data_IF_977214542924
#
_entry.id   IF_977214542924
#
_cell.length_a   1.000
_cell.length_b   1.000
_cell.length_c   1.000
_cell.angle_alpha   90.00
_cell.angle_beta   90.00
_cell.angle_gamma   90.00
#
_symmetry.space_group_name_H-M   'P 1'
#
loop_
_entity.id
_entity.type
_entity.pdbx_description
1 polymer ?
#
# COMPACT_ATOMS: atom_id res chain seq x y z
N UNK A 1 -56.87 -0.65 25.20
CA UNK A 1 -56.06 1.00 25.83
C UNK A 1 -55.10 0.69 26.45
N UNK A 2 -54.26 0.80 26.03
CA UNK A 2 -52.57 0.92 26.59
C UNK A 2 -52.03 1.15 25.49
N UNK A 3 -51.61 3.05 26.14
CA UNK A 3 -50.92 3.79 25.61
C UNK A 3 -49.41 3.12 25.35
N UNK A 4 -47.96 3.04 24.52
CA UNK A 4 -47.00 2.73 24.68
C UNK A 4 -46.07 4.09 24.24
N UNK A 5 -45.36 5.01 25.07
CA UNK A 5 -44.63 6.01 24.65
C UNK A 5 -43.30 5.52 24.27
N UNK A 6 -43.05 5.84 23.22
CA UNK A 6 -41.59 5.51 22.82
C UNK A 6 -40.71 6.85 23.43
N UNK A 7 -39.75 6.20 23.87
CA UNK A 7 -38.79 7.41 24.95
C UNK A 7 -37.60 7.71 23.57
N UNK A 8 -37.74 8.82 22.62
CA UNK A 8 -36.68 9.16 22.49
C UNK A 8 -35.35 9.50 22.90
N UNK A 9 -34.39 8.89 22.61
CA UNK A 9 -32.95 9.55 23.18
C UNK A 9 -32.40 10.07 22.88
N UNK A 10 -32.47 11.14 22.34
CA UNK A 10 -31.49 12.52 21.33
C UNK A 10 -30.63 12.58 22.32
N UNK A 11 -29.02 11.59 21.61
CA UNK A 11 -27.80 11.92 22.28
C UNK A 11 -27.29 13.44 21.41
N UNK A 12 -27.39 14.42 21.92
CA UNK A 12 -26.75 15.23 21.53
C UNK A 12 -25.29 15.17 21.55
N UNK A 13 -24.95 15.18 20.43
CA UNK A 13 -23.22 15.52 20.28
C UNK A 13 -22.83 16.45 20.21
N UNK A 14 -22.26 17.58 21.18
CA UNK A 14 -22.25 18.85 21.40
C UNK A 14 -20.84 18.42 20.01
N UNK A 15 -20.76 18.72 19.44
CA UNK A 15 -19.51 19.51 18.67
C UNK A 15 -18.64 20.55 19.02
N UNK A 16 -18.01 20.82 19.98
CA UNK A 16 -16.85 21.63 20.28
C UNK A 16 -16.25 22.28 19.03
N UNK A 17 -16.79 23.37 18.31
CA UNK A 17 -15.75 23.66 17.41
C UNK A 17 -14.92 24.82 17.98
N UNK A 18 -13.75 24.30 18.78
CA UNK A 18 -12.57 25.36 19.22
C UNK A 18 -12.26 25.81 17.75
N UNK A 19 -12.54 27.09 17.50
CA UNK A 19 -11.95 27.98 16.52
C UNK A 19 -10.47 27.92 16.82
N UNK A 20 -9.50 27.34 15.99
CA UNK A 20 -8.00 27.27 15.80
C UNK A 20 -7.60 28.61 15.42
N UNK A 21 -7.30 29.93 16.06
CA UNK A 21 -6.45 30.67 15.37
C UNK A 21 -5.49 30.10 14.72
N UNK A 22 -5.21 30.00 13.57
CA UNK A 22 -4.12 29.61 12.55
C UNK A 22 -2.58 30.09 13.68
N UNK A 23 -2.07 29.15 14.40
CA UNK A 23 -0.50 28.87 14.66
C UNK A 23 0.48 29.02 13.91
N UNK A 24 1.24 29.99 13.29
CA UNK A 24 2.57 30.04 12.36
C UNK A 24 2.92 28.53 13.30
N UNK A 25 2.89 27.14 12.91
CA UNK A 25 3.79 26.21 13.13
C UNK A 25 5.28 26.19 12.74
N UNK A 26 6.30 25.76 12.99
CA UNK A 26 7.33 26.08 12.87
C UNK A 26 7.45 24.93 12.33
N UNK A 27 8.39 25.24 11.10
CA UNK A 27 8.34 24.07 9.98
C UNK A 27 9.95 24.35 9.36
N UNK A 28 10.18 22.52 9.73
CA UNK A 28 11.73 22.36 9.55
C UNK A 28 11.95 20.91 8.77
N UNK A 29 13.15 22.17 7.48
CA UNK A 29 13.27 20.91 6.65
C UNK A 29 14.08 19.76 7.49
N UNK A 30 14.33 18.15 7.11
CA UNK A 30 15.10 17.66 7.74
C UNK A 30 15.79 17.24 6.40
N UNK A 31 17.55 17.90 6.89
CA UNK A 31 18.29 17.57 5.21
C UNK A 31 18.76 16.11 5.37
N UNK A 32 18.72 15.72 4.23
CA UNK A 32 19.81 14.63 3.94
C UNK A 32 20.56 14.22 4.15
N UNK A 33 21.51 13.37 4.91
CA UNK A 33 22.92 12.81 5.33
C UNK A 33 23.63 12.39 4.69
N UNK A 34 23.72 12.59 3.32
CA UNK A 34 23.93 11.44 2.22
C UNK A 34 24.91 12.27 1.17
N UNK A 35 25.99 11.92 1.28
CA UNK A 35 26.72 12.37 0.14
C UNK A 35 26.52 12.57 -1.41
N UNK A 36 26.52 13.54 -2.02
CA UNK A 36 25.33 13.90 -2.88
C UNK A 36 26.13 13.04 -4.38
N UNK A 37 25.71 11.73 -4.48
CA UNK A 37 26.51 11.07 -5.82
C UNK A 37 25.47 11.97 -6.68
N UNK A 38 25.65 12.46 -8.08
CA UNK A 38 24.57 12.83 -9.16
C UNK A 38 23.88 12.10 -9.38
N UNK A 39 22.50 13.07 -9.24
CA UNK A 39 21.21 12.15 -9.50
C UNK A 39 21.15 11.63 -11.15
N UNK A 40 20.86 10.28 -11.16
CA UNK A 40 20.47 9.69 -12.53
C UNK A 40 19.38 10.50 -12.89
N UNK A 41 19.56 10.73 -14.22
CA UNK A 41 18.29 11.33 -15.37
C UNK A 41 17.41 10.16 -14.59
N UNK A 42 16.05 10.44 -15.04
CA UNK A 42 14.81 9.64 -15.71
C UNK A 42 15.11 9.05 -16.94
N UNK A 43 14.32 7.72 -16.53
CA UNK A 43 14.41 6.97 -17.81
C UNK A 43 14.02 7.07 -19.14
N UNK A 44 14.59 8.28 -19.99
CA UNK A 44 13.73 8.41 -21.43
C UNK A 44 13.78 7.18 -22.05
N UNK A 45 12.73 7.56 -22.62
CA UNK A 45 12.05 6.18 -24.23
C UNK A 45 11.96 5.23 -23.64
N UNK A 46 11.03 4.68 -22.53
CA UNK A 46 10.35 3.76 -22.57
C UNK A 46 9.29 2.92 -23.56
N UNK A 47 9.57 1.67 -23.76
CA UNK A 47 8.90 1.12 -25.06
C UNK A 47 7.54 1.04 -24.60
N UNK A 48 7.08 0.78 -23.19
CA UNK A 48 5.58 0.68 -22.74
C UNK A 48 4.51 1.96 -23.03
N UNK A 49 3.54 1.74 -23.13
CA UNK A 49 2.48 2.46 -23.68
C UNK A 49 2.34 3.53 -21.90
N UNK A 50 2.03 2.36 -20.96
CA UNK A 50 1.93 3.03 -19.60
C UNK A 50 2.58 1.87 -18.73
N UNK A 51 3.67 2.22 -17.84
CA UNK A 51 4.87 2.13 -16.74
C UNK A 51 4.71 3.01 -15.81
N UNK A 52 4.54 2.05 -14.52
CA UNK A 52 5.81 2.61 -13.18
C UNK A 52 6.48 1.94 -12.42
N UNK A 53 7.00 2.51 -11.76
CA UNK A 53 8.05 2.19 -10.67
C UNK A 53 7.70 2.71 -9.20
N UNK A 54 7.36 1.77 -8.02
CA UNK A 54 6.61 2.14 -7.20
C UNK A 54 7.56 1.02 -5.86
N UNK A 55 7.53 2.03 -5.09
CA UNK A 55 8.34 2.03 -3.41
C UNK A 55 7.19 0.57 -2.84
N UNK A 56 7.61 -0.83 -2.55
CA UNK A 56 6.93 -2.08 -2.41
C UNK A 56 7.01 -1.70 -1.16
N UNK A 57 7.34 -0.44 -0.38
CA UNK A 57 7.17 -0.96 1.30
C UNK A 57 6.15 0.53 1.32
N UNK A 58 5.89 1.36 1.14
CA UNK A 58 4.88 2.82 1.51
C UNK A 58 3.79 2.29 0.22
N UNK A 59 4.07 2.00 -1.22
CA UNK A 59 3.08 2.11 -2.70
C UNK A 59 3.88 3.75 -2.81
N UNK A 60 4.39 4.06 -2.81
CA UNK A 60 4.70 5.48 -3.12
C UNK A 60 4.95 5.17 -4.93
N UNK A 61 4.75 6.26 -5.86
CA UNK A 61 4.64 5.91 -7.26
C UNK A 61 6.08 6.93 -6.85
N UNK A 62 7.46 6.62 -7.55
CA UNK A 62 8.56 7.31 -8.14
C UNK A 62 8.88 7.26 -9.73
N UNK A 63 8.15 6.99 -9.93
CA UNK A 63 8.60 6.76 -11.50
C UNK A 63 6.86 6.29 -12.26
N UNK A 64 6.42 7.46 -12.84
CA UNK A 64 5.35 6.82 -13.93
C UNK A 64 5.52 7.54 -15.50
N UNK A 65 4.92 6.79 -16.21
CA UNK A 65 4.49 7.41 -17.66
C UNK A 65 3.05 6.29 -17.87
N UNK A 66 1.76 7.95 -17.99
CA UNK A 66 0.59 7.72 -17.93
C UNK A 66 0.05 6.11 -17.05
N UNK A 67 0.73 6.03 -16.19
CA UNK A 67 0.63 5.30 -14.79
C UNK A 67 -0.79 4.93 -14.90
N UNK A 68 -2.01 5.61 -14.45
CA UNK A 68 -3.37 5.87 -14.23
C UNK A 68 -4.20 5.31 -15.50
N UNK A 69 -3.61 5.05 -17.14
CA UNK A 69 -4.52 4.94 -18.48
C UNK A 69 -4.90 3.26 -18.43
N UNK A 70 -5.71 3.07 -18.48
CA UNK A 70 -6.87 2.14 -18.53
C UNK A 70 -6.21 1.37 -19.61
N UNK A 71 -5.31 0.12 -19.45
CA UNK A 71 -5.06 -0.47 -20.48
C UNK A 71 -5.21 -2.64 -20.29
N UNK A 72 -5.39 -2.92 -21.67
CA UNK A 72 -5.45 -4.28 -21.47
C UNK A 72 -4.48 -4.84 -20.82
N UNK A 73 -3.91 -5.83 -19.95
CA UNK A 73 -3.12 -6.51 -19.10
C UNK A 73 -2.66 -7.74 -19.35
N UNK A 74 -3.54 -8.59 -19.86
CA UNK A 74 -3.23 -9.69 -20.62
C UNK A 74 -2.95 -11.04 -19.24
N UNK A 75 -2.71 -11.77 -19.11
CA UNK A 75 -2.11 -12.51 -18.09
C UNK A 75 -1.15 -12.16 -17.05
N UNK A 76 -0.93 -11.13 -16.84
CA UNK A 76 -0.67 -10.29 -15.56
C UNK A 76 -1.88 -10.81 -14.82
N UNK A 77 -2.68 -10.47 -14.65
CA UNK A 77 -4.42 -10.47 -14.37
C UNK A 77 -4.15 -12.01 -13.48
N UNK A 78 -3.33 -13.03 -14.05
CA UNK A 78 -3.18 -14.01 -12.98
C UNK A 78 -1.96 -13.75 -11.73
N UNK A 79 -1.56 -12.90 -11.28
CA UNK A 79 -1.38 -12.12 -10.11
C UNK A 79 -2.57 -12.15 -9.25
N UNK A 80 -3.65 -11.36 -9.68
CA UNK A 80 -4.61 -11.34 -8.34
C UNK A 80 -5.30 -12.57 -8.20
N UNK A 81 -5.31 -13.54 -9.33
CA UNK A 81 -6.03 -14.44 -9.39
C UNK A 81 -5.39 -15.66 -8.86
N UNK A 82 -4.06 -15.60 -8.44
CA UNK A 82 -3.41 -16.47 -7.45
C UNK A 82 -3.31 -16.39 -6.02
N UNK A 83 -3.74 -14.96 -5.63
CA UNK A 83 -4.09 -14.03 -4.33
C UNK A 83 -5.18 -14.75 -4.07
N UNK A 84 -6.18 -14.20 -4.92
CA UNK A 84 -7.50 -14.80 -4.61
C UNK A 84 -7.89 -16.44 -4.26
N UNK A 85 -7.13 -17.30 -5.22
CA UNK A 85 -6.99 -18.76 -4.47
C UNK A 85 -6.73 -19.20 -3.42
N UNK A 86 -5.34 -18.43 -3.05
CA UNK A 86 -4.91 -18.46 -1.74
C UNK A 86 -5.49 -18.37 -0.68
N UNK A 87 -6.40 -17.05 -0.60
CA UNK A 87 -6.82 -16.49 -0.11
C UNK A 87 -8.75 -17.12 0.56
N UNK A 88 -8.57 -17.85 -0.58
CA UNK A 88 -10.30 -18.51 -0.18
C UNK A 88 -10.02 -20.02 -0.24
N UNK A 89 -9.27 -20.78 -0.35
CA UNK A 89 -9.51 -22.00 -0.86
C UNK A 89 -8.12 -22.69 -0.23
N UNK A 90 -7.83 -23.52 0.63
CA UNK A 90 -6.82 -24.33 0.88
C UNK A 90 -5.82 -25.07 0.22
N UNK A 91 -4.55 -25.33 -0.40
CA UNK A 91 -4.15 -25.44 -1.19
C UNK A 91 -4.03 -27.11 -1.62
N UNK A 92 -4.40 -27.61 -0.35
CA UNK A 92 -5.04 -29.15 -0.50
C UNK A 92 -5.96 -29.54 -0.65
N UNK A 93 -6.95 -29.03 -1.16
CA UNK A 93 -8.56 -28.77 -2.03
C UNK A 93 -8.37 -29.51 -3.59
N UNK A 94 -9.25 -30.41 -3.36
CA UNK A 94 -9.34 -30.90 -5.20
C UNK A 94 -10.55 -30.23 -5.82
N UNK A 95 -9.62 -29.34 -7.03
CA UNK A 95 -10.03 -28.89 -7.94
C UNK A 95 -10.50 -30.18 -9.36
N UNK A 96 -11.79 -29.89 -9.19
CA UNK A 96 -12.58 -30.99 -10.54
C UNK A 96 -12.76 -30.02 -11.79
N UNK A 97 -11.76 -30.01 -12.76
CA UNK A 97 -12.23 -29.95 -14.16
C UNK A 97 -13.19 -30.03 -15.25
N UNK A 98 -13.57 -28.76 -15.07
CA UNK A 98 -15.28 -28.55 -15.77
C UNK A 98 -14.76 -28.88 -18.05
N UNK A 99 -15.61 -28.82 -18.22
CA UNK A 99 -16.28 -28.72 -19.87
C UNK A 99 -15.84 -27.50 -20.06
N UNK A 100 -15.69 -26.53 -19.74
CA UNK A 100 -15.87 -25.09 -19.90
C UNK A 100 -14.21 -24.75 -19.78
N UNK A 101 -13.11 -24.95 -18.71
CA UNK A 101 -12.08 -25.26 -18.32
C UNK A 101 -10.97 -26.10 -19.48
N UNK A 102 -11.66 -27.02 -19.54
CA UNK A 102 -10.84 -27.98 -20.66
C UNK A 102 -10.96 -27.54 -21.80
N UNK A 103 -12.10 -26.83 -22.06
CA UNK A 103 -12.28 -26.08 -23.77
C UNK A 103 -11.70 -24.83 -23.84
N UNK A 104 -10.62 -23.99 -22.72
CA UNK A 104 -9.49 -22.49 -22.70
C UNK A 104 -8.93 -23.14 -23.77
N UNK A 105 -8.52 -21.87 -25.03
CA UNK A 105 -7.63 -21.65 -25.94
C UNK A 105 -6.24 -21.69 -24.98
N UNK A 106 -5.03 -21.75 -25.94
CA UNK A 106 -3.58 -21.60 -26.19
C UNK A 106 -3.34 -20.47 -25.13
N UNK A 107 -2.39 -19.92 -23.90
CA UNK A 107 -1.42 -21.35 -23.71
C UNK A 107 -2.05 -22.08 -22.85
N UNK A 108 -2.25 -23.33 -22.86
CA UNK A 108 -3.02 -24.47 -21.88
C UNK A 108 -2.25 -25.57 -21.22
N UNK A 109 -2.12 -26.13 -20.33
CA UNK A 109 -2.13 -27.29 -19.99
C UNK A 109 -2.25 -28.80 -20.43
N UNK A 110 -3.13 -28.40 -21.30
CA UNK A 110 -4.35 -29.39 -21.74
C UNK A 110 -5.24 -30.16 -21.01
N UNK A 111 -5.74 -29.94 -19.53
CA UNK A 111 -6.54 -30.35 -18.62
C UNK A 111 -8.34 -30.91 -19.32
N UNK A 112 -8.18 -32.01 -19.13
CA UNK A 112 -9.56 -32.91 -19.67
C UNK A 112 -10.20 -32.73 -18.27
N UNK A 113 -12.14 -32.67 -18.97
CA UNK A 113 -12.98 -32.68 -18.25
C UNK A 113 -13.21 -34.05 -17.26
N UNK A 114 -13.49 -33.53 -16.06
CA UNK A 114 -13.35 -34.72 -15.02
C UNK A 114 -12.31 -35.04 -14.04
N UNK A 115 -11.31 -34.94 -14.46
CA UNK A 115 -9.77 -34.94 -14.07
C UNK A 115 -9.83 -34.02 -12.46
N UNK A 116 -8.83 -34.27 -11.50
CA UNK A 116 -8.88 -33.37 -10.50
C UNK A 116 -7.40 -33.73 -10.39
N UNK A 117 -6.92 -31.95 -9.67
CA UNK A 117 -5.69 -31.58 -9.23
C UNK A 117 -5.92 -30.89 -7.45
N UNK A 118 -4.41 -31.10 -7.11
CA UNK A 118 -4.60 -30.09 -5.95
C UNK A 118 -4.64 -28.72 -6.62
N UNK A 119 -4.99 -27.78 -5.54
CA UNK A 119 -5.25 -26.30 -5.96
C UNK A 119 -3.67 -25.72 -5.93
N UNK A 120 -2.85 -26.53 -5.16
CA UNK A 120 -1.60 -26.22 -5.08
C UNK A 120 -0.99 -26.56 -6.74
N UNK A 121 -0.97 -27.43 -7.17
CA UNK A 121 -0.35 -27.98 -8.39
C UNK A 121 -0.96 -27.03 -9.23
N UNK A 122 -1.81 -26.49 -9.64
CA UNK A 122 -2.92 -25.51 -10.65
C UNK A 122 -2.15 -24.42 -10.37
N UNK A 123 -1.81 -23.58 -9.05
CA UNK A 123 -1.50 -22.61 -8.99
C UNK A 123 0.28 -22.72 -9.32
N UNK A 124 1.02 -23.50 -9.55
CA UNK A 124 2.12 -23.65 -10.15
C UNK A 124 2.27 -23.20 -11.66
N UNK A 125 1.12 -24.38 -11.90
CA UNK A 125 0.74 -24.11 -13.75
C UNK A 125 0.67 -22.88 -13.98
N UNK A 126 -0.33 -22.38 -13.12
CA UNK A 126 -1.15 -20.89 -13.26
C UNK A 126 0.35 -19.47 -13.58
N UNK A 127 0.89 -20.07 -12.40
CA UNK A 127 2.27 -18.72 -12.40
C UNK A 127 3.26 -18.76 -13.41
N UNK A 128 3.91 -20.41 -12.96
CA UNK A 128 4.99 -20.40 -14.36
C UNK A 128 4.45 -20.38 -15.81
N UNK A 129 3.62 -20.94 -16.34
CA UNK A 129 3.31 -21.42 -17.27
C UNK A 129 2.11 -20.44 -18.14
N UNK A 130 1.33 -19.22 -17.21
CA UNK A 130 0.61 -18.74 -17.58
C UNK A 130 -0.86 -19.70 -18.21
N UNK A 131 -1.11 -20.68 -17.57
CA UNK A 131 -2.10 -21.74 -18.40
C UNK A 131 -3.59 -21.11 -18.18
N UNK A 132 -4.40 -20.95 -19.29
CA UNK A 132 -5.40 -20.43 -19.72
C UNK A 132 -7.03 -21.68 -18.45
N UNK A 133 -6.37 -22.51 -19.10
CA UNK A 133 -7.61 -23.20 -18.42
C UNK A 133 -7.01 -24.02 -17.36
N UNK A 134 -5.84 -23.76 -16.48
CA UNK A 134 -6.27 -23.44 -15.16
C UNK A 134 -6.39 -22.58 -14.33
N UNK A 135 -6.50 -21.36 -14.76
CA UNK A 135 -6.91 -20.18 -14.42
C UNK A 135 -8.55 -20.30 -14.31
N UNK A 136 -9.25 -20.92 -15.23
CA UNK A 136 -10.78 -20.92 -14.92
C UNK A 136 -11.12 -22.15 -14.18
N UNK A 137 -10.11 -23.69 -14.10
CA UNK A 137 -10.90 -24.31 -12.91
C UNK A 137 -10.20 -24.12 -11.67
N UNK A 138 -9.26 -23.09 -11.08
CA UNK A 138 -9.19 -22.66 -10.52
C UNK A 138 -10.76 -21.77 -10.17
N UNK A 139 -10.83 -20.98 -10.85
CA UNK A 139 -11.88 -20.03 -10.98
C UNK A 139 -13.04 -20.61 -10.35
N UNK A 140 -13.50 -21.34 -11.59
CA UNK A 140 -14.88 -22.18 -11.06
C UNK A 140 -14.90 -22.70 -9.61
N UNK A 141 -13.40 -23.49 -9.00
CA UNK A 141 -13.22 -23.89 -8.02
C UNK A 141 -13.82 -23.16 -7.09
N UNK A 142 -13.00 -21.92 -6.88
CA UNK A 142 -13.00 -20.74 -5.79
C UNK A 142 -14.23 -19.85 -5.49
N UNK A 143 -14.89 -19.71 -7.27
CA UNK A 143 -15.77 -18.80 -6.98
C UNK A 143 -17.13 -19.13 -7.78
N UNK A 144 -17.86 -20.69 -7.66
CA UNK A 144 -18.15 -21.58 -8.33
C UNK A 144 -18.64 -21.42 -9.81
N UNK A 145 -18.10 -20.29 -10.18
CA UNK A 145 -18.15 -20.00 -11.58
C UNK A 145 -17.11 -18.85 -12.02
N UNK A 146 -16.60 -18.58 -13.43
CA UNK A 146 -16.03 -17.82 -13.56
C UNK A 146 -16.74 -16.22 -13.60
N UNK A 147 -17.96 -15.54 -13.62
CA UNK A 147 -18.50 -14.78 -13.27
C UNK A 147 -18.28 -14.12 -11.45
N UNK A 148 -18.54 -16.00 -10.73
CA UNK A 148 -18.25 -15.32 -8.79
C UNK A 148 -17.20 -14.93 -8.83
N UNK A 149 -15.91 -15.61 -9.78
CA UNK A 149 -14.45 -15.20 -9.17
C UNK A 149 -13.94 -14.18 -9.59
N UNK A 150 -14.71 -13.67 -10.85
CA UNK A 150 -14.24 -12.06 -11.44
C UNK A 150 -14.68 -11.33 -10.55
N UNK A 151 -16.24 -11.17 -9.85
CA UNK A 151 -16.10 -10.56 -8.63
C UNK A 151 -16.11 -10.42 -7.27
N UNK A 152 -14.94 -11.91 -7.16
CA UNK A 152 -14.10 -11.84 -6.13
C UNK A 152 -12.90 -11.25 -5.96
N UNK A 153 -12.25 -11.03 -7.63
CA UNK A 153 -11.09 -10.61 -8.11
C UNK A 153 -11.35 -8.82 -8.24
N UNK A 154 -12.58 -8.45 -8.56
CA UNK A 154 -12.91 -7.19 -8.37
C UNK A 154 -13.02 -6.18 -6.94
N UNK A 155 -13.80 -7.09 -6.27
CA UNK A 155 -13.67 -7.12 -4.91
C UNK A 155 -11.90 -6.89 -4.00
N UNK A 156 -11.22 -7.95 -4.18
CA UNK A 156 -9.94 -7.63 -4.02
C UNK A 156 -9.19 -6.80 -4.96
N UNK A 157 -9.33 -6.09 -5.53
CA UNK A 157 -8.56 -5.16 -6.24
C UNK A 157 -9.08 -3.85 -5.55
N UNK A 158 -10.39 -3.78 -5.32
CA UNK A 158 -10.82 -2.75 -4.52
C UNK A 158 -10.42 -2.72 -3.24
N UNK A 159 -10.51 -3.47 -2.55
CA UNK A 159 -9.75 -3.95 -1.04
C UNK A 159 -8.13 -3.07 -0.99
N UNK A 160 -7.18 -3.79 -2.03
CA UNK A 160 -6.43 -3.49 -2.56
C UNK A 160 -5.78 -1.96 -2.83
N UNK A 161 -6.75 -1.12 -2.86
CA UNK A 161 -7.09 0.14 -3.20
C UNK A 161 -6.72 0.94 -5.00
N UNK A 162 -6.82 -0.24 -5.30
CA UNK A 162 -7.19 -0.07 -6.89
C UNK A 162 -8.31 0.71 -7.74
N UNK A 163 -7.84 1.88 -8.22
CA UNK A 163 -8.38 2.62 -8.64
C UNK A 163 -9.60 2.65 -10.33
N UNK A 164 -8.77 1.91 -11.37
CA UNK A 164 -9.68 1.65 -12.08
C UNK A 164 -9.28 0.23 -13.05
N UNK A 165 -9.85 -0.44 -12.08
CA UNK A 165 -9.40 -2.29 -12.51
C UNK A 165 -10.52 -2.78 -12.60
N UNK A 166 -10.74 -3.58 -13.82
CA UNK A 166 -12.14 -4.03 -13.97
C UNK A 166 -12.19 -5.38 -14.65
N UNK A 167 -11.75 -6.31 -13.96
CA UNK A 167 -11.36 -8.38 -14.60
C UNK A 167 -12.80 -8.79 -14.65
N UNK A 168 -13.22 -9.10 -15.80
CA UNK A 168 -13.97 -10.05 -16.18
C UNK A 168 -13.81 -11.51 -16.36
N UNK A 169 -12.13 -12.18 -17.08
CA UNK A 169 -11.38 -13.24 -16.90
C UNK A 169 -10.53 -13.64 -15.85
N UNK A 170 -10.45 -14.79 -15.69
CA UNK A 170 -9.18 -15.23 -14.64
C UNK A 170 -7.96 -15.10 -14.97
N UNK A 171 -8.21 -15.39 -16.30
CA UNK A 171 -6.83 -15.69 -17.27
C UNK A 171 -6.16 -14.52 -17.80
N UNK A 172 -7.28 -13.47 -17.90
CA UNK A 172 -6.46 -12.06 -18.35
C UNK A 172 -7.08 -12.23 -19.96
N UNK A 173 -7.75 -12.63 -20.61
CA UNK A 173 -8.12 -13.35 -21.85
C UNK A 173 -8.89 -11.41 -22.22
N UNK A 174 -8.73 -11.31 -23.23
CA UNK A 174 -9.57 -10.14 -23.75
C UNK A 174 -11.00 -10.05 -23.76
N UNK A 175 -12.05 -9.57 -23.08
CA UNK A 175 -13.22 -9.78 -22.54
C UNK A 175 -13.96 -8.03 -22.58
N UNK A 176 -14.85 -8.30 -22.52
CA UNK A 176 -16.20 -6.87 -22.80
C UNK A 176 -17.66 -7.29 -22.20
N UNK A 177 -18.38 -6.57 -21.30
CA UNK A 177 -19.44 -7.00 -20.88
C UNK A 177 -20.01 -5.59 -20.67
N UNK A 178 -21.61 -5.70 -20.59
CA UNK A 178 -22.01 -4.12 -20.11
C UNK A 178 -21.80 -2.98 -19.29
N UNK A 179 -20.67 -3.73 -18.10
CA UNK A 179 -19.87 -2.72 -17.45
C UNK A 179 -18.66 -2.19 -17.86
N UNK A 180 -17.78 -2.96 -19.04
CA UNK A 180 -16.91 -2.14 -19.64
C UNK A 180 -16.00 -3.46 -20.54
N UNK A 181 -14.55 -3.19 -20.47
CA UNK A 181 -13.41 -4.29 -21.05
C UNK A 181 -12.49 -4.53 -20.18
N UNK A 182 -12.55 -5.78 -19.70
CA UNK A 182 -11.46 -6.46 -18.76
C UNK A 182 -10.02 -5.28 -19.20
N UNK A 183 -9.76 -4.25 -17.45
CA UNK A 183 -8.87 -3.88 -18.17
C UNK A 183 -8.36 -3.57 -16.57
N UNK A 184 -7.16 -3.04 -16.58
CA UNK A 184 -6.51 -2.50 -15.35
C UNK A 184 -5.41 -1.07 -15.52
N UNK A 185 -4.49 0.02 -14.59
CA UNK A 185 -3.96 0.64 -14.83
C UNK A 185 -2.12 -0.01 -14.53
N UNK A 186 -1.34 0.60 -15.07
CA UNK A 186 -0.07 0.16 -14.41
C UNK A 186 0.01 0.63 -12.82
N UNK A 187 -0.15 1.42 -12.34
CA UNK A 187 0.00 1.90 -10.72
C UNK A 187 -1.56 0.83 -10.31
N UNK A 188 -2.17 0.45 -10.43
CA UNK A 188 -3.32 -0.79 -10.28
C UNK A 188 -2.54 -1.56 -10.04
N UNK A 189 -2.14 -2.11 -11.17
CA UNK A 189 -0.79 -3.33 -11.47
C UNK A 189 0.26 -4.10 -10.45
N UNK A 190 0.61 -2.49 -10.08
CA UNK A 190 2.18 -2.40 -9.41
C UNK A 190 1.14 -2.25 -7.80
N UNK A 191 0.18 -1.83 -7.28
CA UNK A 191 -0.66 -2.38 -6.29
C UNK A 191 -0.93 -4.09 -5.77
N UNK A 192 -1.36 -4.15 -6.95
CA UNK A 192 -1.77 -6.02 -7.19
C UNK A 192 -0.40 -6.50 -6.66
N UNK A 193 1.06 -6.13 -7.58
CA UNK A 193 1.94 -7.45 -7.23
C UNK A 193 2.43 -6.51 -5.57
N UNK A 194 2.49 -5.30 -5.62
CA UNK A 194 2.80 -5.09 -4.04
C UNK A 194 2.31 -6.29 -2.89
N UNK A 195 0.91 -6.03 -3.51
CA UNK A 195 0.07 -6.98 -2.06
C UNK A 195 0.27 -8.42 -2.09
N UNK A 196 0.51 -8.88 -3.32
CA UNK A 196 0.93 -10.49 -3.97
C UNK A 196 2.34 -10.62 -3.12
N UNK A 197 3.33 -9.67 -2.98
CA UNK A 197 4.45 -10.27 -2.49
C UNK A 197 4.65 -10.59 -1.02
N UNK A 198 3.67 -9.77 -0.27
CA UNK A 198 3.44 -9.98 1.49
C UNK A 198 2.84 -11.65 1.92
N UNK A 199 2.12 -12.42 0.49
CA UNK A 199 2.09 -13.97 0.65
C UNK A 199 3.40 -14.68 0.84
N UNK A 200 3.83 -15.34 1.65
CA UNK A 200 4.69 -16.08 1.11
C UNK A 200 4.72 -17.15 0.21
N UNK A 201 3.52 -17.68 0.83
CA UNK A 201 2.90 -19.11 -0.57
C UNK A 201 3.16 -18.76 -2.12
N UNK A 202 2.83 -17.06 -2.23
CA UNK A 202 2.61 -16.57 -3.86
C UNK A 202 4.37 -16.32 -3.72
N UNK A 203 4.69 -15.86 -3.19
CA UNK A 203 6.36 -15.82 -3.42
C UNK A 203 7.72 -17.10 -3.59
N UNK A 204 6.78 -17.99 -2.78
CA UNK A 204 7.11 -19.70 -3.32
C UNK A 204 7.17 -20.12 -4.26
N UNK A 205 5.84 -20.01 -4.67
CA UNK A 205 5.62 -20.21 -6.10
C UNK A 205 6.19 -19.51 -6.92
N UNK A 206 6.42 -18.06 -7.25
CA UNK A 206 6.47 -17.46 -7.93
C UNK A 206 8.18 -17.68 -8.13
N UNK A 207 8.99 -17.73 -7.16
CA UNK A 207 9.92 -18.40 -7.57
C UNK A 207 10.80 -19.42 -8.08
N UNK A 208 9.91 -20.25 -7.72
CA UNK A 208 9.81 -21.80 -8.16
C UNK A 208 10.43 -21.81 -10.14
N UNK A 209 11.49 -22.40 -9.98
CA UNK A 209 12.16 -22.68 -11.63
C UNK A 209 11.23 -23.50 -12.38
N UNK A 210 11.20 -24.82 -11.44
CA UNK A 210 10.86 -26.13 -12.48
C UNK A 210 9.78 -26.55 -11.24
N UNK A 211 8.54 -27.03 -11.49
CA UNK A 211 8.27 -27.93 -11.08
C UNK A 211 7.17 -28.91 -11.75
N UNK A 212 6.84 -30.11 -11.13
CA UNK A 212 6.52 -31.20 -11.44
C UNK A 212 5.43 -31.84 -10.44
N UNK A 213 4.34 -32.43 -11.18
CA UNK A 213 3.11 -32.55 -10.69
C UNK A 213 2.32 -33.18 -11.34
N UNK A 214 1.40 -34.39 -10.76
CA UNK A 214 0.43 -35.16 -11.64
C UNK A 214 -0.98 -34.82 -11.40
N UNK A 215 -1.99 -35.63 -12.25
CA UNK A 215 -3.16 -35.52 -11.79
C UNK A 215 -3.73 -36.44 -10.73
N UNK A 216 -4.85 -36.38 -10.04
CA UNK A 216 -4.72 -37.57 -8.51
C UNK A 216 -4.62 -38.96 -8.75
N UNK A 217 -5.21 -39.24 -10.15
CA UNK A 217 -5.15 -40.45 -10.12
C UNK A 217 -3.43 -41.17 -10.65
N UNK A 218 -2.63 -40.29 -10.94
CA UNK A 218 -1.40 -40.70 -11.20
C UNK A 218 -1.20 -40.69 -12.85
N UNK A 219 -2.22 -40.96 -13.97
CA UNK A 219 -2.07 -41.29 -14.97
C UNK A 219 -1.64 -40.40 -15.85
N UNK A 220 -1.20 -39.19 -15.27
CA UNK A 220 -0.82 -37.88 -16.43
C UNK A 220 0.18 -37.07 -15.15
N UNK A 221 1.46 -37.08 -15.65
CA UNK A 221 1.91 -36.08 -14.69
C UNK A 221 3.01 -34.42 -15.99
N UNK A 222 3.08 -33.89 -14.90
CA UNK A 222 3.11 -32.57 -16.00
C UNK A 222 4.58 -31.73 -15.20
N UNK A 223 5.71 -31.39 -15.93
CA UNK A 223 6.70 -30.23 -15.37
C UNK A 223 6.41 -29.29 -15.86
N UNK A 224 6.39 -27.95 -15.50
CA UNK A 224 6.33 -26.63 -16.19
C UNK A 224 7.09 -25.91 -15.73
N UNK A 225 8.39 -25.19 -16.48
CA UNK A 225 9.57 -24.47 -16.25
C UNK A 225 8.93 -22.88 -16.61
N UNK A 226 9.42 -21.85 -15.07
CA UNK A 226 8.74 -20.49 -15.19
C UNK A 226 8.97 -20.19 -16.21
N UNK A 227 8.38 -19.27 -17.06
CA UNK A 227 8.71 -18.54 -17.66
C UNK A 227 9.07 -16.85 -17.48
N UNK A 228 9.55 -16.59 -16.59
CA UNK A 228 9.74 -15.54 -16.35
C UNK A 228 11.08 -15.26 -15.83
N UNK A 229 11.87 -15.18 -17.14
CA UNK A 229 13.61 -15.32 -17.59
C UNK A 229 13.75 -14.02 -16.82
N UNK A 230 13.33 -13.21 -16.41
CA UNK A 230 13.91 -12.14 -15.51
C UNK A 230 14.45 -12.77 -13.94
N UNK A 231 14.25 -13.52 -13.92
CA UNK A 231 14.44 -14.42 -12.15
C UNK A 231 16.15 -14.52 -12.74
N UNK A 232 16.05 -14.99 -13.89
CA UNK A 232 17.52 -15.44 -14.21
C UNK A 232 18.68 -14.42 -14.85
N UNK A 233 17.70 -12.91 -15.24
CA UNK A 233 18.85 -12.23 -15.83
C UNK A 233 19.01 -10.83 -14.80
N UNK A 234 18.75 -10.94 -13.20
CA UNK A 234 18.88 -10.08 -12.15
C UNK A 234 18.43 -10.54 -10.85
N UNK A 235 19.52 -10.53 -10.03
CA UNK A 235 19.47 -11.23 -8.90
C UNK A 235 18.81 -10.07 -7.74
N UNK A 236 17.85 -10.99 -6.94
CA UNK A 236 17.03 -10.15 -6.23
C UNK A 236 15.41 -10.19 -6.82
N UNK A 237 15.27 -10.47 -7.79
CA UNK A 237 13.61 -11.20 -8.14
C UNK A 237 13.01 -11.47 -7.29
N UNK A 238 11.90 -11.16 -6.73
CA UNK A 238 11.25 -12.06 -5.79
C UNK A 238 9.75 -12.65 -6.56
N UNK A 239 9.35 -11.61 -7.57
CA UNK A 239 8.70 -12.63 -8.48
C UNK A 239 7.93 -11.58 -9.66
N UNK A 240 7.83 -12.10 -10.86
CA UNK A 240 7.23 -11.41 -12.06
C UNK A 240 5.73 -12.15 -12.50
N UNK A 241 5.31 -12.06 -13.15
CA UNK A 241 4.32 -12.23 -14.51
C UNK A 241 4.01 -11.57 -15.16
N UNK A 242 4.26 -12.37 -16.63
CA UNK A 242 4.37 -11.69 -18.23
C UNK A 242 3.18 -12.04 -18.69
N UNK A 243 2.31 -11.29 -19.51
CA UNK A 243 0.86 -11.56 -20.31
C UNK A 243 1.65 -10.32 -21.71
N UNK A 244 0.57 -11.68 -22.56
CA UNK A 244 0.53 -11.09 -24.03
C UNK A 244 -1.02 -11.62 -24.56
N UNK A 245 -1.80 -10.55 -24.96
CA UNK A 245 -2.55 -10.41 -25.77
C UNK A 245 -2.31 -9.55 -27.39
N UNK A 246 -3.00 -9.71 -28.44
CA UNK A 246 -2.98 -8.74 -29.58
C UNK A 246 -3.05 -7.43 -28.89
N UNK A 247 -4.46 -7.69 -28.24
CA UNK A 247 -5.24 -5.81 -27.75
C UNK A 247 -3.65 -5.32 -26.60
N UNK A 248 -3.59 -6.21 -25.85
CA UNK A 248 -2.68 -5.76 -24.49
C UNK A 248 -1.29 -5.81 -24.98
N UNK A 249 -0.57 -5.64 -26.08
CA UNK A 249 0.90 -5.96 -26.43
C UNK A 249 1.46 -6.70 -25.15
N UNK A 250 2.70 -7.21 -25.03
CA UNK A 250 3.69 -6.93 -24.28
C UNK A 250 3.28 -6.58 -22.40
N UNK A 251 3.24 -7.76 -21.70
CA UNK A 251 3.21 -6.60 -20.25
C UNK A 251 4.07 -7.76 -19.24
N UNK A 252 3.84 -6.54 -18.30
CA UNK A 252 4.99 -7.49 -17.07
C UNK A 252 4.76 -6.67 -15.98
N UNK A 253 5.15 -7.40 -15.11
CA UNK A 253 4.92 -6.71 -13.56
C UNK A 253 5.65 -7.61 -12.92
N UNK A 254 6.47 -6.78 -12.14
CA UNK A 254 7.56 -7.87 -11.06
C UNK A 254 7.63 -7.06 -9.87
N UNK A 255 8.28 -7.81 -8.70
CA UNK A 255 8.75 -7.17 -7.51
C UNK A 255 9.93 -7.60 -7.46
N UNK A 256 11.00 -6.49 -7.18
CA UNK A 256 12.57 -6.61 -7.03
C UNK A 256 13.17 -6.45 -5.66
N UNK A 257 13.97 -7.06 -5.11
CA UNK A 257 14.67 -6.19 -3.66
C UNK A 257 15.85 -6.28 -3.73
N UNK A 258 16.62 -5.27 -3.22
CA UNK A 258 18.12 -5.22 -2.96
C UNK A 258 18.38 -4.29 -1.80
N UNK A 259 19.24 -4.47 -1.07
CA UNK A 259 19.83 -4.06 0.21
C UNK A 259 18.72 -3.84 1.12
N UNK A 260 17.74 -4.35 1.40
CA UNK A 260 16.18 -3.89 2.01
C UNK A 260 15.06 -2.79 1.02
N UNK A 261 15.44 -2.38 0.00
CA UNK A 261 14.60 -1.68 -0.88
C UNK A 261 13.97 -2.45 -1.91
N UNK A 262 12.74 -2.50 -1.58
CA UNK A 262 11.43 -3.22 -2.64
C UNK A 262 11.46 -2.50 -3.52
N UNK A 263 11.59 -2.58 -5.02
CA UNK A 263 10.63 -2.00 -6.21
C UNK A 263 9.86 -2.66 -6.83
N UNK A 264 8.55 -2.62 -6.79
CA UNK A 264 7.74 -3.23 -7.90
C UNK A 264 7.67 -2.12 -9.68
N UNK A 265 7.91 -2.73 -10.23
CA UNK A 265 7.64 -2.35 -11.52
C UNK A 265 6.73 -2.76 -12.37
N UNK A 266 5.69 -1.99 -13.13
CA UNK A 266 4.39 -2.57 -13.91
C UNK A 266 4.83 -1.86 -15.38
N UNK A 267 4.56 -2.31 -16.20
CA UNK A 267 4.37 -2.36 -17.91
C UNK A 267 3.44 -2.70 -18.82
N UNK A 268 3.12 -1.69 -19.24
CA UNK A 268 1.62 -2.54 -20.15
C UNK A 268 1.72 -1.53 -20.96
N UNK A 269 1.86 -2.87 -22.81
CA UNK A 269 1.33 -2.80 -23.36
C UNK A 269 3.42 -1.85 -24.22
N UNK A 270 4.11 -2.97 -23.63
CA UNK A 270 5.54 -2.66 -23.91
C UNK A 270 5.96 -3.63 -25.24
N UNK A 271 5.73 -3.29 -26.37
CA UNK A 271 5.44 -3.45 -28.02
C UNK A 271 4.90 -4.91 -28.08
N UNK A 272 4.55 -5.44 -29.71
CA UNK A 272 3.95 -6.06 -29.96
C UNK A 272 5.08 -7.23 -30.81
N UNK A 273 4.88 -8.05 -31.46
CA UNK A 273 5.59 -9.44 -31.50
C UNK A 273 6.80 -8.80 -32.55
N UNK A 274 7.74 -9.23 -32.37
CA UNK A 274 9.37 -8.90 -32.71
C UNK A 274 9.51 -8.22 -31.75
N UNK A 275 9.20 -7.86 -30.59
CA UNK A 275 9.62 -6.77 -29.58
C UNK A 275 9.54 -7.30 -28.13
N UNK A 276 9.30 -8.62 -28.24
CA UNK A 276 9.19 -9.47 -26.76
C UNK A 276 10.03 -9.09 -25.77
N UNK A 277 11.51 -8.73 -25.74
CA UNK A 277 12.64 -8.00 -24.74
C UNK A 277 12.15 -6.52 -24.53
N UNK A 278 11.70 -6.06 -25.19
CA UNK A 278 11.36 -4.41 -24.49
C UNK A 278 10.79 -4.30 -22.90
N UNK A 279 9.88 -5.57 -22.63
CA UNK A 279 9.64 -5.13 -21.28
C UNK A 279 11.03 -5.88 -20.47
N UNK A 280 11.69 -6.30 -20.42
CA UNK A 280 12.96 -6.68 -20.13
C UNK A 280 14.19 -5.37 -19.90
N UNK A 281 14.09 -4.88 -20.98
CA UNK A 281 14.74 -3.60 -21.02
C UNK A 281 13.99 -2.69 -20.23
N UNK A 282 13.11 -1.97 -20.38
CA UNK A 282 12.00 -0.74 -19.90
C UNK A 282 12.08 -1.61 -18.19
N UNK A 283 12.22 -2.61 -17.87
CA UNK A 283 12.53 -2.96 -16.23
C UNK A 283 13.53 -2.51 -15.76
N UNK A 284 14.67 -2.88 -16.53
CA UNK A 284 16.06 -2.87 -16.57
C UNK A 284 16.37 -1.17 -15.88
N UNK A 285 15.95 -0.30 -16.96
CA UNK A 285 16.32 1.39 -16.42
C UNK A 285 15.53 1.83 -15.32
N UNK A 286 13.68 0.85 -15.46
CA UNK A 286 13.39 1.56 -13.96
C UNK A 286 13.84 1.07 -12.73
N UNK A 287 14.41 -0.32 -12.35
CA UNK A 287 15.37 -0.90 -11.61
C UNK A 287 16.44 -0.07 -10.88
N UNK A 288 17.11 -0.08 -12.41
CA UNK A 288 18.29 0.81 -12.09
C UNK A 288 17.91 2.53 -11.64
N UNK A 289 17.03 3.06 -12.11
CA UNK A 289 16.66 4.38 -11.66
C UNK A 289 16.19 4.14 -10.51
N UNK A 290 15.65 3.56 -9.66
CA UNK A 290 15.11 3.41 -8.18
C UNK A 290 16.32 2.92 -7.70
N UNK A 291 17.22 2.23 -7.96
CA UNK A 291 18.43 1.86 -7.17
C UNK A 291 19.57 2.56 -7.25
N UNK A 292 19.86 3.18 -8.21
CA UNK A 292 20.36 4.28 -7.89
C UNK A 292 20.30 5.80 -7.13
N UNK A 293 18.76 6.41 -7.58
CA UNK A 293 18.37 7.46 -7.28
C UNK A 293 17.47 7.74 -6.06
N UNK A 294 17.35 6.61 -5.13
CA UNK A 294 16.25 6.11 -4.07
C UNK A 294 17.15 5.55 -2.78
N UNK A 295 17.33 6.00 -1.44
CA UNK A 295 17.77 5.31 -0.41
C UNK A 295 16.82 5.62 0.49
N UNK A 296 16.86 4.92 1.64
CA UNK A 296 16.02 4.84 3.02
C UNK A 296 16.66 5.64 3.94
N UNK A 297 16.06 7.07 4.01
CA UNK A 297 16.21 7.60 5.24
C UNK A 297 15.34 7.61 6.67
N UNK A 298 16.27 8.26 8.08
CA UNK A 298 15.26 7.69 8.79
C UNK A 298 14.63 9.37 9.00
N UNK A 299 13.47 9.95 9.35
CA UNK A 299 12.93 11.09 9.19
C UNK A 299 12.45 11.54 10.18
N UNK A 300 12.58 10.93 11.59
CA UNK A 300 12.69 11.35 13.00
C UNK A 300 13.38 12.34 13.09
N UNK A 301 13.13 13.25 13.67
CA UNK A 301 13.54 14.32 14.40
C UNK A 301 12.97 14.91 15.88
N UNK A 302 13.83 14.93 16.91
CA UNK A 302 13.51 15.19 18.82
C UNK A 302 12.70 16.56 18.18
N UNK A 303 11.23 16.80 18.14
CA UNK A 303 10.58 18.07 18.14
C UNK A 303 10.82 18.81 19.06
N UNK A 304 11.44 20.46 19.08
CA UNK A 304 11.10 21.31 19.93
C UNK A 304 9.56 22.30 20.12
N UNK A 305 8.78 21.55 20.90
CA UNK A 305 7.67 21.94 20.90
C UNK A 305 7.20 23.10 21.62
N UNK A 306 8.05 23.63 22.23
CA UNK A 306 7.37 25.42 22.57
C UNK A 306 7.29 25.57 23.80
N UNK A 307 7.06 26.97 24.61
CA UNK A 307 6.26 26.89 25.75
C UNK A 307 4.92 27.24 25.30
N UNK A 308 3.66 26.87 25.81
CA UNK A 308 1.95 26.76 25.39
C UNK A 308 1.85 27.65 26.09
N UNK A 309 1.15 28.88 26.02
CA UNK A 309 1.09 30.15 27.04
C UNK A 309 -0.33 29.40 27.69
N UNK A 310 -0.93 29.06 29.08
CA UNK A 310 -2.31 29.05 29.69
C UNK A 310 -2.97 29.80 30.27
N UNK A 311 -4.24 30.30 29.19
CA UNK A 311 -4.62 31.63 30.02
C UNK A 311 -5.68 31.59 31.08
N UNK A 312 -5.70 32.12 32.05
CA UNK A 312 -6.75 31.82 33.53
C UNK A 312 -6.29 30.91 34.22
N UNK A 313 -5.04 30.09 34.25
CA UNK A 313 -4.25 29.15 34.49
C UNK A 313 -3.96 29.74 36.26
N UNK A 314 -3.91 29.02 37.07
CA UNK A 314 -2.75 28.88 37.97
C UNK A 314 -1.95 27.66 38.39
N UNK A 315 -0.84 28.26 39.18
CA UNK A 315 -0.07 26.96 39.77
C UNK A 315 0.03 27.38 41.26
N UNK A 316 0.15 26.69 42.33
CA UNK A 316 -0.19 27.12 43.64
C UNK A 316 0.79 27.63 44.46
N UNK A 317 2.47 27.65 43.58
CA UNK A 317 3.83 28.97 44.20
C UNK A 317 3.78 29.77 43.45
N UNK A 318 2.70 30.64 42.31
CA UNK A 318 3.33 31.33 41.86
C UNK A 318 2.43 32.67 42.56
N UNK A 319 3.20 33.64 42.08
CA UNK A 319 2.09 35.26 42.34
C UNK A 319 0.88 35.55 41.90
N UNK A 320 0.01 36.34 42.18
CA UNK A 320 -1.33 37.09 41.03
C UNK A 320 -0.45 37.86 40.09
N UNK A 321 -1.14 37.49 39.01
CA UNK A 321 -0.86 37.67 37.43
C UNK A 321 0.57 37.23 36.35
N UNK A 322 1.13 35.59 37.46
CA UNK A 322 2.19 35.31 36.39
C UNK A 322 1.41 34.98 35.39
N UNK A 323 2.06 34.72 34.54
CA UNK A 323 2.39 33.67 32.92
C UNK A 323 2.69 32.41 33.18
N UNK A 324 1.68 31.98 33.36
CA UNK A 324 1.54 30.35 33.37
C UNK A 324 1.54 29.98 31.56
N UNK A 325 2.64 28.50 31.66
CA UNK A 325 3.37 27.98 30.36
C UNK A 325 3.12 26.68 30.95
N UNK A 326 3.15 25.76 29.90
CA UNK A 326 3.24 24.53 29.42
C UNK A 326 4.09 24.01 28.86
N UNK A 327 4.20 22.84 29.04
CA UNK A 327 5.00 22.16 27.22
C UNK A 327 4.43 20.99 26.71
N UNK A 328 4.51 20.47 25.70
CA UNK A 328 3.48 19.39 25.21
C UNK A 328 4.57 18.75 25.04
N UNK A 329 4.30 17.34 25.26
CA UNK A 329 5.07 15.77 25.31
C UNK A 329 4.40 15.18 23.96
N UNK A 330 5.40 14.70 23.02
CA UNK A 330 5.03 13.60 22.08
C UNK A 330 4.99 12.12 22.72
N UNK A 331 3.90 11.95 22.24
CA UNK A 331 4.39 10.32 22.71
C UNK A 331 4.72 9.59 20.87
N UNK A 332 5.95 9.12 21.57
CA UNK A 332 6.75 8.01 20.02
C UNK A 332 7.30 6.85 21.23
N UNK A 333 7.34 5.58 20.64
CA UNK A 333 8.17 4.64 20.62
C UNK A 333 9.69 4.78 20.09
N UNK A 334 10.85 4.19 20.76
CA UNK A 334 11.72 3.95 20.17
C UNK A 334 11.15 3.09 18.29
N UNK A 335 10.75 2.39 18.32
CA UNK A 335 10.44 2.11 16.97
C UNK A 335 9.64 2.96 15.84
N UNK A 336 9.10 4.56 16.81
CA UNK A 336 8.76 5.25 15.39
C UNK A 336 9.99 6.46 15.45
N UNK A 337 10.85 6.30 15.94
CA UNK A 337 12.20 6.85 15.81
C UNK A 337 13.25 6.54 15.10
N UNK A 338 13.00 5.07 14.60
CA UNK A 338 13.87 4.37 13.59
C UNK A 338 13.20 4.27 12.34
N UNK A 339 11.92 4.63 11.68
CA UNK A 339 10.83 4.56 10.54
C UNK A 339 11.72 5.40 9.64
N UNK A 340 11.76 4.70 8.73
CA UNK A 340 12.38 4.99 7.63
C UNK A 340 11.63 5.59 6.56
N UNK A 341 11.88 6.42 5.59
CA UNK A 341 11.44 6.28 4.09
C UNK A 341 11.69 6.14 3.27
N UNK A 342 11.56 6.30 1.81
CA UNK A 342 12.40 5.96 1.30
C UNK A 342 12.38 6.89 0.24
N UNK A 343 13.61 7.79 0.20
CA UNK A 343 14.01 9.14 -0.52
C UNK A 343 14.39 9.15 -1.84
N UNK A 344 13.77 10.51 -2.60
CA UNK A 344 15.00 10.22 -4.06
C UNK A 344 16.14 11.50 -3.58
N UNK A 345 17.17 11.23 -3.82
CA UNK A 345 18.67 12.05 -3.58
C UNK A 345 18.35 14.04 -3.87
N UNK A 346 18.12 14.70 -2.74
CA UNK A 346 17.95 15.91 -3.04
C UNK A 346 16.01 16.03 -2.38
N UNK A 347 16.06 15.29 -2.48
CA UNK A 347 14.17 15.20 -1.50
C UNK A 347 14.53 15.57 -0.23
N UNK A 348 13.79 16.36 0.58
CA UNK A 348 13.54 16.40 1.91
C UNK A 348 12.25 16.07 2.70
N UNK A 349 12.25 15.70 3.54
CA UNK A 349 11.22 15.83 4.66
C UNK A 349 10.70 16.91 5.79
N UNK A 350 9.83 17.57 5.62
CA UNK A 350 9.06 18.41 5.94
C UNK A 350 8.23 17.85 7.43
N UNK A 351 8.91 18.47 8.35
CA UNK A 351 8.57 18.55 9.50
C UNK A 351 7.83 19.88 10.57
N UNK A 352 6.05 19.69 10.58
CA UNK A 352 5.28 20.73 11.19
C UNK A 352 5.04 20.51 12.27
N UNK A 353 5.08 21.29 13.43
CA UNK A 353 4.98 21.26 15.15
C UNK A 353 3.48 21.72 14.66
N UNK A 354 2.19 21.43 14.60
CA UNK A 354 0.85 22.34 14.76
C UNK A 354 0.15 21.70 16.19
N UNK A 355 0.86 22.71 16.91
CA UNK A 355 0.09 23.35 18.78
C UNK A 355 -0.31 24.64 18.76
N UNK A 356 -1.11 24.42 19.66
CA UNK A 356 -1.84 26.45 19.77
C UNK A 356 -0.47 26.87 20.63
N UNK A 357 -0.28 28.23 20.54
CA UNK A 357 0.47 28.79 20.78
C UNK A 357 -0.18 29.18 22.32
N UNK A 358 -1.94 29.50 22.43
CA UNK A 358 -2.52 29.53 24.17
C UNK A 358 -3.52 28.46 24.17
N UNK A 359 -3.60 28.19 25.51
CA UNK A 359 -5.14 27.59 25.65
C UNK A 359 -5.80 27.92 26.93
N UNK A 360 -6.53 27.91 27.62
CA UNK A 360 -7.88 28.20 28.36
C UNK A 360 -7.25 27.05 29.56
N UNK A 361 -7.31 27.48 30.81
CA UNK A 361 -7.46 26.78 31.42
C UNK A 361 -9.03 26.36 32.20
N UNK A 362 -8.97 25.05 32.18
CA UNK A 362 -8.08 24.31 32.96
C UNK A 362 -7.75 22.88 32.01
N UNK A 363 -6.53 22.77 31.94
CA UNK A 363 -5.80 21.80 31.42
C UNK A 363 -5.51 20.83 31.99
N UNK A 364 -5.41 19.10 31.68
CA UNK A 364 -5.15 18.07 32.30
C UNK A 364 -4.02 17.95 31.67
N UNK A 365 -3.29 16.89 32.86
CA UNK A 365 -2.20 16.19 32.18
C UNK A 365 -2.41 15.17 31.15
N UNK A 366 -1.89 15.21 30.10
CA UNK A 366 -1.96 13.99 29.22
C UNK A 366 -3.43 14.36 27.90
N UNK A 367 -3.87 15.62 28.04
CA UNK A 367 -4.76 16.10 27.23
C UNK A 367 -3.88 16.43 25.82
N UNK A 368 -4.69 15.91 24.78
CA UNK A 368 -3.92 16.46 23.59
C UNK A 368 -4.19 17.51 23.27
N UNK A 369 -2.94 18.45 22.63
CA UNK A 369 -2.85 19.85 22.65
C UNK A 369 -2.79 19.98 20.79
N UNK A 370 -2.06 19.10 20.06
CA UNK A 370 -1.90 18.89 19.00
C UNK A 370 -1.51 17.64 18.23
N UNK A 371 -0.67 18.13 17.17
CA UNK A 371 -0.03 17.05 16.58
C UNK A 371 1.91 17.28 15.79
N UNK A 372 2.43 17.00 15.71
CA UNK A 372 3.55 16.74 14.77
C UNK A 372 3.56 15.69 13.72
N UNK A 373 3.30 16.79 12.67
CA UNK A 373 3.41 16.41 11.06
C UNK A 373 4.68 16.25 10.50
N UNK A 374 4.75 14.94 9.76
CA UNK A 374 5.65 15.00 8.82
C UNK A 374 4.99 14.65 7.06
N UNK A 375 5.60 15.49 6.41
CA UNK A 375 5.37 15.49 5.10
C UNK A 375 6.82 15.21 4.05
N UNK A 376 6.62 14.67 2.81
CA UNK A 376 6.85 14.89 1.77
C UNK A 376 6.18 15.09 0.63
N UNK A 377 7.07 15.93 -0.12
CA UNK A 377 6.11 16.72 -1.15
C UNK A 377 4.97 17.39 -0.97
N UNK A 378 4.42 17.72 0.34
CA UNK A 378 3.51 18.49 0.67
C UNK A 378 2.29 16.87 1.17
N UNK A 379 2.85 16.00 0.74
CA UNK A 379 1.79 14.94 1.12
C UNK A 379 2.48 14.19 2.57
N UNK A 380 1.11 14.66 3.49
CA UNK A 380 1.45 13.52 5.16
C UNK A 380 1.87 12.51 4.68
N UNK A 381 3.22 11.48 5.64
CA UNK A 381 3.38 10.76 5.44
C UNK A 381 3.34 10.11 7.20
N UNK A 382 3.61 10.84 8.04
CA UNK A 382 3.13 10.46 9.26
C UNK A 382 2.90 11.33 10.38
N UNK A 383 2.42 11.33 11.48
CA UNK A 383 2.34 12.14 12.21
C UNK A 383 2.11 11.72 14.03
N UNK A 384 2.08 11.94 14.73
CA UNK A 384 2.62 12.07 16.15
C UNK A 384 1.21 12.88 17.11
N UNK A 385 0.92 12.62 18.06
CA UNK A 385 -0.26 13.22 18.68
C UNK A 385 0.83 14.14 19.89
N UNK A 386 0.33 14.96 20.37
CA UNK A 386 1.13 16.27 21.08
C UNK A 386 -0.03 16.23 22.29
N UNK A 387 0.57 15.92 23.74
CA UNK A 387 -0.21 16.07 24.77
C UNK A 387 0.47 16.56 25.87
N UNK A 388 -0.14 17.45 27.40
CA UNK A 388 0.22 18.35 27.76
C UNK A 388 1.17 17.72 29.00
N UNK A 389 2.18 18.07 29.44
CA UNK A 389 3.01 17.13 30.24
C UNK A 389 2.65 17.30 31.35
N UNK A 390 1.79 18.55 32.19
CA UNK A 390 0.81 18.46 33.19
C UNK A 390 -0.08 19.20 33.37
N UNK A 391 -0.91 19.01 34.53
CA UNK A 391 -2.08 19.98 34.55
C UNK A 391 -1.92 21.27 34.89
N UNK A 392 -2.92 22.16 34.82
CA UNK A 392 -2.76 23.70 34.70
C UNK A 392 -4.50 23.55 35.55
N UNK A 393 -4.80 24.18 36.73
CA UNK A 393 -5.86 24.32 37.01
C UNK A 393 -6.49 26.03 36.62
N UNK A 394 -7.76 26.04 37.09
CA UNK A 394 -8.33 27.22 36.57
C UNK A 394 -8.32 28.27 37.91
N UNK A 395 -7.86 29.57 37.20
CA UNK A 395 -7.73 30.33 38.43
C UNK A 395 -9.49 30.40 39.12
N UNK A 396 -9.99 30.68 39.91
CA UNK A 396 -11.19 30.40 40.94
C UNK A 396 -11.20 31.54 41.77
N UNK A 397 -12.17 31.73 42.28
CA UNK A 397 -12.55 32.96 43.60
C UNK A 397 -11.86 32.71 44.79
N UNK A 398 -12.01 30.98 45.18
CA UNK A 398 -11.29 30.38 46.42
C UNK A 398 -10.22 30.57 46.37
N UNK A 399 -9.24 30.00 45.08
CA UNK A 399 -7.79 30.46 45.03
C UNK A 399 -7.41 31.97 45.02
N UNK A 400 -7.95 32.54 44.29
CA UNK A 400 -7.63 33.94 44.73
C UNK A 400 -8.22 34.77 46.20
N UNK A 401 -8.85 34.31 47.04
CA UNK A 401 -8.90 34.36 48.87
C UNK A 401 -7.98 33.80 49.56
N UNK A 402 -7.83 32.57 49.47
CA UNK A 402 -6.36 32.07 49.64
C UNK A 402 -5.18 32.28 49.66
N UNK A 403 -5.13 32.92 48.42
CA UNK A 403 -3.83 33.35 48.01
C UNK A 403 -3.49 35.19 48.59
N UNK A 404 -4.55 35.33 48.48
CA UNK A 404 -4.77 36.89 49.07
C UNK A 404 -3.82 36.82 50.91
N UNK A 405 -5.44 35.80 51.66
CA UNK A 405 -5.06 35.95 52.78
C UNK A 405 -3.68 35.15 53.54
N UNK A 406 -2.77 33.74 52.22
CA UNK A 406 -1.28 33.67 52.80
C UNK A 406 -0.39 35.10 52.16
N UNK A 407 -0.63 35.94 51.43
CA UNK A 407 0.28 37.04 50.77
C UNK A 407 0.36 37.97 52.10
N UNK A 408 -1.18 37.80 52.92
CA UNK A 408 -0.77 39.11 54.16
C UNK A 408 -1.05 38.74 55.41
N UNK A 409 -0.91 37.47 55.67
CA UNK A 409 -0.20 37.02 57.32
C UNK A 409 0.85 36.33 56.98
N UNK A 410 1.68 36.06 56.02
CA UNK A 410 2.85 36.06 56.02
C UNK A 410 3.58 36.55 55.23
#
# INVERSE_FOLDING_TARGET
MKHIAAVIVVTAVLLFTQTYTSARGAEYKIPQTVDMKPVAEEPAELYALSAVLMDGESGRVLYEKDGERPLANASTTKVLTCIVALENSPGDDYVQVSQNAASQPEVKLGLQKGEQYYLEDLLYSLMLKSHNDTAVAIAEHCGGSVEGFARMLNRKAKQIGCKDTYFITPNGLDAEDENGKHHTTAADLALIMRYAVKNKTFLHIAQTRDYTFSEITGKRTFSVHNANAFLDMRDGVLAGKTGYTSQAGYCYVCAWEKEGKTFIVSLLGCGWPNHKTYKWSDTEKLLDFGDYNYEYETYWKEPQTGKILVTDGVEDDQDIGTKIYLRGKCSVTAYDREKEVLLKKGETVTCKIEIPQKVSAPVLKGEKLGRIAYYLDGKLIDFYPVYAEKSVEKISFKWYTEKVFHDFFH
#
